data_IF_229306322268
#
_entry.id   IF_229306322268
#
_cell.length_a   1.000
_cell.length_b   1.000
_cell.length_c   1.000
_cell.angle_alpha   90.00
_cell.angle_beta   90.00
_cell.angle_gamma   90.00
#
_symmetry.space_group_name_H-M   'P 1'
#
loop_
_entity.id
_entity.type
_entity.pdbx_description
1 polymer ?
#
# COMPACT_ATOMS: atom_id res chain seq x y z
N UNK A 1 13.27 2.86 47.62
CA UNK A 1 14.26 1.29 46.41
C UNK A 1 13.29 0.12 47.30
N UNK A 2 12.74 -0.84 46.03
CA UNK A 2 12.20 -1.67 46.45
C UNK A 2 12.49 -2.98 45.14
N UNK A 3 13.37 -3.75 45.01
CA UNK A 3 13.38 -3.97 43.48
C UNK A 3 12.76 -5.80 43.55
N UNK A 4 12.03 -5.84 42.78
CA UNK A 4 11.53 -7.06 42.27
C UNK A 4 12.44 -8.25 41.06
N UNK A 5 13.20 -8.62 41.14
CA UNK A 5 13.40 -9.31 40.26
C UNK A 5 12.89 -10.76 40.26
N UNK A 6 12.12 -11.19 39.15
CA UNK A 6 11.48 -12.32 38.17
C UNK A 6 12.31 -12.70 37.30
N UNK A 7 12.67 -13.90 37.44
CA UNK A 7 13.24 -14.55 35.84
C UNK A 7 12.75 -15.49 36.32
N UNK A 8 13.36 -16.19 34.53
CA UNK A 8 12.53 -17.88 34.12
C UNK A 8 11.07 -17.63 33.53
N UNK A 9 11.15 -18.59 32.87
CA UNK A 9 12.30 -19.41 31.69
C UNK A 9 10.93 -20.23 30.86
N UNK A 10 11.33 -20.45 29.20
CA UNK A 10 11.14 -22.10 28.47
C UNK A 10 11.28 -21.42 27.66
N UNK A 11 11.95 -22.88 26.96
CA UNK A 11 12.35 -23.06 25.29
C UNK A 11 10.63 -23.60 24.75
N UNK A 12 10.37 -23.37 23.99
CA UNK A 12 9.21 -24.34 23.16
C UNK A 12 10.10 -24.60 21.45
N UNK A 13 10.12 -25.63 21.28
CA UNK A 13 11.21 -26.27 19.78
C UNK A 13 10.30 -27.61 19.82
N UNK A 14 9.73 -28.32 19.45
CA UNK A 14 8.69 -29.65 18.62
C UNK A 14 7.79 -29.29 17.55
N UNK A 15 7.87 -29.42 16.47
CA UNK A 15 8.51 -30.50 15.86
C UNK A 15 8.85 -30.98 14.44
N UNK A 16 9.32 -31.54 13.52
CA UNK A 16 8.60 -31.75 11.91
C UNK A 16 8.24 -33.18 12.05
N UNK A 17 6.98 -33.69 11.53
CA UNK A 17 6.47 -35.31 11.40
C UNK A 17 5.21 -34.96 10.14
N UNK A 18 5.52 -35.49 9.16
CA UNK A 18 6.24 -36.63 8.77
C UNK A 18 5.54 -36.91 6.65
N UNK A 19 6.34 -37.63 6.52
CA UNK A 19 6.48 -38.33 4.94
C UNK A 19 4.99 -39.03 4.86
N UNK A 20 4.76 -38.98 3.64
CA UNK A 20 4.77 -39.85 2.24
C UNK A 20 4.44 -39.57 0.62
N UNK A 21 5.37 -39.46 -0.03
CA UNK A 21 5.45 -39.67 -1.36
C UNK A 21 4.74 -40.67 -2.12
N UNK A 22 4.14 -40.80 -2.65
CA UNK A 22 3.53 -42.29 -3.62
C UNK A 22 3.60 -42.18 -5.30
N UNK A 23 4.14 -43.03 -5.66
CA UNK A 23 4.71 -43.14 -7.11
C UNK A 23 4.76 -44.36 -7.63
N UNK A 24 4.90 -44.77 -8.96
CA UNK A 24 4.15 -45.10 -10.15
C UNK A 24 3.55 -46.55 -10.64
N UNK A 25 2.44 -46.62 -11.41
CA UNK A 25 2.35 -47.71 -12.06
C UNK A 25 0.98 -47.65 -12.83
N UNK A 26 1.17 -48.18 -14.44
CA UNK A 26 2.05 -48.79 -15.38
C UNK A 26 1.16 -48.51 -16.68
N UNK A 27 2.67 -48.93 -17.69
CA UNK A 27 1.63 -48.83 -18.51
C UNK A 27 3.02 -49.43 -19.76
N UNK A 28 2.51 -49.58 -21.24
CA UNK A 28 1.15 -50.01 -21.83
C UNK A 28 1.43 -51.84 -21.95
N UNK A 29 0.83 -52.46 -22.69
CA UNK A 29 0.92 -52.49 -24.51
C UNK A 29 -0.30 -52.45 -25.34
N UNK A 30 0.10 -52.21 -26.35
CA UNK A 30 -1.66 -52.09 -27.49
C UNK A 30 -2.05 -53.28 -28.08
N UNK A 31 -3.53 -53.10 -28.66
CA UNK A 31 -3.86 -53.65 -29.48
C UNK A 31 -4.91 -53.16 -30.87
N UNK A 32 -5.44 -54.07 -31.77
CA UNK A 32 -5.10 -53.61 -32.85
C UNK A 32 -6.98 -53.48 -33.65
N UNK A 33 -6.93 -52.28 -34.02
CA UNK A 33 -7.61 -52.12 -35.08
C UNK A 33 -9.69 -52.09 -35.42
N UNK A 34 -10.07 -51.81 -36.54
CA UNK A 34 -11.60 -52.13 -37.14
C UNK A 34 -12.37 -51.22 -36.53
N UNK A 35 -13.06 -49.91 -36.94
CA UNK A 35 -13.77 -49.30 -37.11
C UNK A 35 -15.59 -49.54 -36.83
N UNK A 36 -16.43 -48.90 -36.65
CA UNK A 36 -17.67 -49.45 -37.21
C UNK A 36 -18.21 -47.77 -37.19
N UNK A 37 -19.02 -47.08 -37.86
CA UNK A 37 -19.61 -45.92 -37.61
C UNK A 37 -21.50 -45.94 -36.87
N UNK A 38 -21.49 -45.64 -35.95
CA UNK A 38 -23.16 -45.17 -35.66
C UNK A 38 -23.10 -43.64 -35.20
N UNK A 39 -23.71 -42.92 -36.51
CA UNK A 39 -24.24 -41.89 -36.03
C UNK A 39 -25.03 -41.14 -35.13
N UNK A 40 -24.87 -40.49 -33.83
CA UNK A 40 -25.89 -40.35 -32.58
C UNK A 40 -25.98 -39.03 -32.73
N UNK A 41 -26.98 -38.24 -33.63
CA UNK A 41 -27.23 -36.85 -33.71
C UNK A 41 -27.96 -36.81 -32.08
N UNK A 42 -27.09 -35.76 -31.41
CA UNK A 42 -27.52 -34.88 -30.24
C UNK A 42 -28.20 -33.36 -30.73
N UNK A 43 -29.31 -33.42 -30.04
CA UNK A 43 -30.42 -32.07 -30.45
C UNK A 43 -29.07 -31.11 -29.77
N UNK A 44 -28.91 -30.11 -30.60
CA UNK A 44 -28.45 -29.01 -29.95
C UNK A 44 -28.57 -27.93 -28.88
N UNK A 45 -27.89 -27.88 -28.06
CA UNK A 45 -28.67 -27.05 -26.68
C UNK A 45 -29.13 -25.45 -27.20
N UNK A 46 -30.79 -25.08 -27.11
CA UNK A 46 -30.98 -23.64 -27.71
C UNK A 46 -30.02 -22.75 -27.17
N UNK A 47 -29.79 -21.49 -27.98
CA UNK A 47 -28.71 -20.84 -27.38
C UNK A 47 -29.76 -19.72 -26.25
N UNK A 48 -28.65 -19.91 -25.21
CA UNK A 48 -29.07 -19.34 -23.67
C UNK A 48 -28.60 -17.73 -24.26
N UNK A 49 -29.46 -17.28 -23.78
CA UNK A 49 -29.50 -15.41 -24.41
C UNK A 49 -28.25 -14.89 -23.51
N UNK A 50 -27.23 -14.52 -23.42
CA UNK A 50 -26.21 -14.16 -23.19
C UNK A 50 -26.58 -12.82 -22.62
N UNK A 51 -26.97 -12.80 -21.60
CA UNK A 51 -27.39 -11.45 -21.03
C UNK A 51 -26.18 -10.64 -21.08
N UNK A 52 -26.06 -9.82 -21.57
CA UNK A 52 -24.52 -9.19 -21.95
C UNK A 52 -23.78 -8.03 -20.38
N UNK A 53 -23.22 -8.73 -19.96
CA UNK A 53 -22.60 -8.16 -18.56
C UNK A 53 -22.68 -6.66 -18.59
N UNK A 54 -22.78 -5.72 -17.35
CA UNK A 54 -22.87 -4.25 -18.05
C UNK A 54 -21.64 -4.01 -17.98
N UNK A 55 -21.56 -3.54 -19.18
CA UNK A 55 -19.58 -2.73 -19.57
C UNK A 55 -18.98 -2.40 -18.53
N UNK A 56 -17.90 -2.59 -18.21
CA UNK A 56 -17.36 -1.85 -17.28
C UNK A 56 -17.05 -0.41 -16.82
N UNK A 57 -17.54 0.31 -16.45
CA UNK A 57 -17.25 1.95 -16.49
C UNK A 57 -16.03 2.46 -16.85
N UNK A 58 -15.66 3.23 -17.61
CA UNK A 58 -14.25 3.82 -17.81
C UNK A 58 -13.99 4.56 -16.69
N UNK A 59 -12.66 3.74 -15.89
CA UNK A 59 -11.93 4.76 -14.74
C UNK A 59 -11.75 6.38 -15.13
N UNK A 60 -12.50 7.22 -14.17
CA UNK A 60 -12.05 8.32 -13.98
C UNK A 60 -10.95 8.49 -12.47
N UNK A 61 -10.03 8.94 -12.96
CA UNK A 61 -8.73 8.77 -12.16
C UNK A 61 -9.07 10.51 -11.79
N UNK A 62 -9.50 10.19 -9.96
CA UNK A 62 -9.55 11.48 -8.42
C UNK A 62 -8.97 12.37 -9.50
N UNK A 63 -9.11 13.53 -9.62
CA UNK A 63 -8.61 14.90 -9.48
C UNK A 63 -7.85 15.11 -8.25
N UNK A 64 -8.07 15.35 -6.97
CA UNK A 64 -7.26 15.43 -6.12
C UNK A 64 -5.80 14.28 -5.82
N UNK A 65 -5.88 13.72 -6.77
CA UNK A 65 -4.95 12.59 -6.33
C UNK A 65 -4.74 11.71 -5.54
N UNK A 66 -5.98 11.26 -5.15
CA UNK A 66 -6.42 10.05 -4.04
C UNK A 66 -6.47 9.26 -4.10
N UNK A 67 -6.33 8.12 -4.15
CA UNK A 67 -6.73 6.25 -4.45
C UNK A 67 -8.20 6.37 -4.07
N UNK A 68 -9.07 5.40 -4.14
CA UNK A 68 -10.44 5.25 -4.20
C UNK A 68 -10.48 4.97 -1.90
N UNK A 69 -11.88 5.34 -1.75
CA UNK A 69 -11.68 5.18 -0.19
C UNK A 69 -11.85 3.54 0.39
N UNK A 70 -10.98 3.68 1.37
CA UNK A 70 -11.37 2.30 2.19
C UNK A 70 -11.11 2.12 3.88
N UNK A 71 -11.26 1.22 4.26
CA UNK A 71 -11.43 1.23 5.79
C UNK A 71 -10.00 0.55 6.18
N UNK A 72 -9.59 -0.59 5.44
CA UNK A 72 -8.02 -1.57 5.82
C UNK A 72 -7.67 -1.81 3.93
N UNK A 73 -6.38 -2.50 4.32
CA UNK A 73 -5.83 -2.62 3.47
C UNK A 73 -6.74 -3.86 2.49
N UNK A 74 -7.23 -4.92 2.35
CA UNK A 74 -8.59 -5.78 2.39
C UNK A 74 -9.20 -4.86 1.40
N UNK A 75 -9.77 -3.94 1.41
CA UNK A 75 -10.86 -3.09 0.49
C UNK A 75 -9.91 -2.67 -0.64
N UNK A 76 -8.09 -2.13 -0.51
CA UNK A 76 -7.80 -1.86 -1.70
C UNK A 76 -6.79 -3.27 -2.67
N UNK A 77 -7.73 -3.32 -3.84
CA UNK A 77 -7.61 -4.40 -4.99
C UNK A 77 -6.61 -3.62 -6.09
N UNK A 78 -6.17 -4.29 -7.03
CA UNK A 78 -5.69 -3.67 -7.72
C UNK A 78 -6.71 -3.43 -9.02
N UNK A 79 -6.18 -2.84 -9.96
CA UNK A 79 -6.90 -2.62 -11.12
C UNK A 79 -7.01 -3.10 -12.36
N UNK A 80 -6.86 -4.21 -12.67
CA UNK A 80 -6.89 -4.70 -14.44
C UNK A 80 -5.66 -6.45 -13.73
N UNK A 81 -6.50 -7.10 -14.66
CA UNK A 81 -6.68 -8.89 -14.35
C UNK A 81 -4.85 -9.28 -15.00
N UNK A 82 -4.77 -8.47 -15.98
CA UNK A 82 -2.85 -8.98 -16.72
C UNK A 82 -1.95 -8.16 -15.96
N UNK A 83 -1.87 -7.03 -15.67
CA UNK A 83 -0.64 -5.83 -15.50
C UNK A 83 -1.23 -5.03 -14.35
N UNK A 84 -1.35 -5.20 -13.40
CA UNK A 84 -2.02 -3.84 -12.83
C UNK A 84 -0.89 -3.44 -12.29
N UNK A 85 -1.52 -1.74 -12.14
CA UNK A 85 -0.41 -0.87 -11.69
C UNK A 85 -0.87 0.41 -11.11
N UNK A 86 -2.30 0.51 -10.88
CA UNK A 86 -2.75 0.84 -9.67
C UNK A 86 -3.63 0.28 -8.76
N UNK A 87 -3.88 1.02 -7.87
CA UNK A 87 -4.54 0.35 -6.54
C UNK A 87 -5.89 1.07 -6.22
N UNK A 88 -6.82 0.13 -6.45
CA UNK A 88 -7.94 1.00 -6.61
C UNK A 88 -9.35 -0.08 -5.35
N UNK A 89 -10.25 0.73 -4.98
CA UNK A 89 -11.60 -0.05 -4.31
C UNK A 89 -12.07 -1.14 -4.71
N UNK A 90 -12.04 -1.89 -3.85
CA UNK A 90 -13.19 -3.65 -3.94
C UNK A 90 -14.18 -3.63 -5.21
N UNK A 91 -14.71 -2.71 -5.12
CA UNK A 91 -16.30 -2.66 -5.94
C UNK A 91 -15.54 -2.18 -7.76
N UNK A 92 -14.15 -1.70 -7.36
CA UNK A 92 -13.15 -1.78 -9.35
C UNK A 92 -12.54 -3.10 -9.09
N UNK A 93 -11.76 -3.40 -8.44
CA UNK A 93 -10.80 -4.49 -8.56
C UNK A 93 -11.96 -6.21 -9.02
N UNK A 94 -13.06 -5.59 -8.67
CA UNK A 94 -14.57 -6.72 -8.85
C UNK A 94 -14.39 -6.70 -10.26
N UNK A 95 -14.21 -5.92 -11.19
CA UNK A 95 -14.30 -6.26 -12.87
C UNK A 95 -13.39 -7.82 -13.03
N UNK A 96 -14.11 -8.91 -14.00
CA UNK A 96 -13.40 -9.76 -13.86
C UNK A 96 -12.04 -9.67 -14.56
N UNK A 97 -10.91 -10.48 -14.39
CA UNK A 97 -9.74 -10.08 -14.59
C UNK A 97 -9.87 -10.91 -16.45
N UNK A 98 -9.02 -10.15 -17.21
CA UNK A 98 -8.93 -10.95 -18.66
C UNK A 98 -8.27 -11.81 -18.24
N UNK A 99 -8.75 -12.77 -19.35
CA UNK A 99 -8.27 -14.10 -19.40
C UNK A 99 -6.79 -13.68 -20.39
N UNK A 100 -5.59 -13.52 -19.34
CA UNK A 100 -4.47 -13.40 -19.51
C UNK A 100 -3.68 -14.73 -19.40
N UNK A 101 -2.76 -14.78 -20.65
CA UNK A 101 -1.74 -15.92 -20.53
C UNK A 101 -0.90 -15.98 -19.71
N UNK A 102 -0.38 -14.96 -19.56
CA UNK A 102 0.88 -14.45 -18.32
C UNK A 102 0.54 -13.32 -17.79
N UNK A 103 0.37 -13.47 -16.17
CA UNK A 103 -0.40 -12.33 -15.65
C UNK A 103 1.25 -11.61 -14.65
N UNK A 104 1.56 -10.25 -14.81
CA UNK A 104 2.81 -9.89 -14.68
C UNK A 104 2.81 -10.51 -13.32
N UNK A 105 4.15 -9.54 -12.38
CA UNK A 105 4.07 -9.52 -11.16
C UNK A 105 4.09 -8.34 -10.63
N UNK A 106 3.01 -7.96 -9.33
CA UNK A 106 2.53 -7.14 -8.52
C UNK A 106 3.64 -5.90 -8.49
N UNK A 107 3.72 -4.19 -8.58
CA UNK A 107 4.33 -3.54 -9.26
C UNK A 107 4.83 -2.85 -7.47
N UNK A 108 4.46 -3.61 -6.55
CA UNK A 108 4.05 -3.00 -5.21
C UNK A 108 3.16 -3.90 -4.46
N UNK A 109 3.10 -2.85 -3.02
CA UNK A 109 1.68 -3.44 -2.31
C UNK A 109 0.83 -2.44 -2.36
N UNK A 110 -0.43 -3.33 -2.29
CA UNK A 110 -1.54 -2.15 -1.84
C UNK A 110 -2.43 -1.93 -0.68
N UNK A 111 -2.27 -0.98 -0.31
CA UNK A 111 -2.40 0.00 1.38
C UNK A 111 -3.61 0.66 1.33
N UNK A 112 -4.58 0.72 2.87
CA UNK A 112 -5.55 1.72 3.03
C UNK A 112 -4.67 2.93 3.66
N UNK A 113 -3.93 3.59 2.97
CA UNK A 113 -3.30 4.83 4.05
C UNK A 113 -4.49 5.94 4.66
N UNK A 114 -4.48 6.87 5.33
CA UNK A 114 -5.45 7.08 5.56
C UNK A 114 -6.90 7.30 5.23
N UNK A 115 -7.26 6.26 5.16
CA UNK A 115 -8.89 6.05 4.46
C UNK A 115 -8.86 6.25 2.51
N UNK A 116 -7.44 5.99 2.69
CA UNK A 116 -7.88 6.03 0.73
C UNK A 116 -6.48 4.68 0.62
N UNK A 117 -6.97 4.17 -0.60
CA UNK A 117 -5.82 3.37 -1.40
C UNK A 117 -4.35 4.33 -1.95
N UNK A 118 -3.62 3.32 -1.60
CA UNK A 118 -2.42 3.70 -1.89
C UNK A 118 -1.14 2.23 -2.44
N UNK A 119 -0.55 2.67 -3.74
CA UNK A 119 0.27 1.76 -3.73
C UNK A 119 1.66 2.16 -3.22
N UNK A 120 2.00 0.79 -2.58
CA UNK A 120 3.67 1.09 -2.19
C UNK A 120 4.42 0.17 -3.05
N UNK A 121 5.49 0.98 -3.93
CA UNK A 121 6.06 0.94 -5.05
C UNK A 121 7.46 -0.58 -4.50
N UNK A 122 7.40 -1.68 -4.68
CA UNK A 122 8.45 -2.59 -4.50
C UNK A 122 10.08 -2.25 -4.45
N UNK A 123 10.02 -1.08 -5.85
CA UNK A 123 11.26 -0.82 -6.40
C UNK A 123 11.24 1.11 -6.63
N UNK A 124 11.90 1.75 -5.94
CA UNK A 124 12.02 3.18 -6.60
C UNK A 124 11.30 3.64 -7.57
N UNK A 125 10.20 4.20 -7.63
CA UNK A 125 9.54 4.43 -9.12
C UNK A 125 10.63 5.41 -9.62
N UNK A 126 10.58 5.49 -11.17
CA UNK A 126 11.26 7.17 -12.04
C UNK A 126 10.86 8.35 -11.76
N UNK A 127 11.87 8.45 -11.33
CA UNK A 127 11.27 10.37 -10.59
C UNK A 127 10.70 10.84 -11.56
N UNK A 128 10.24 12.32 -11.55
CA UNK A 128 9.25 13.27 -12.46
C UNK A 128 10.14 13.50 -13.41
N UNK A 129 10.03 14.90 -14.34
CA UNK A 129 10.92 15.20 -15.41
C UNK A 129 10.79 16.54 -14.39
N UNK A 130 11.83 17.67 -14.80
CA UNK A 130 12.64 18.55 -13.87
C UNK A 130 11.18 19.57 -13.73
N UNK A 131 11.65 21.04 -12.81
CA UNK A 131 10.64 21.82 -12.34
C UNK A 131 10.56 22.15 -11.05
N UNK A 132 10.68 20.99 -10.10
CA UNK A 132 9.94 21.05 -8.95
C UNK A 132 10.74 22.63 -7.66
N UNK A 133 11.40 22.74 -7.95
CA UNK A 133 11.85 24.42 -7.45
C UNK A 133 11.15 25.51 -7.78
N UNK A 134 10.19 25.35 -9.23
CA UNK A 134 9.49 26.53 -9.64
C UNK A 134 7.59 25.75 -9.21
N UNK A 135 7.83 24.98 -9.08
CA UNK A 135 6.48 24.12 -9.15
C UNK A 135 6.29 23.03 -8.10
N UNK A 136 5.63 22.89 -7.16
CA UNK A 136 5.36 22.44 -6.01
C UNK A 136 5.44 20.14 -6.60
N UNK A 137 5.66 19.65 -6.18
CA UNK A 137 5.77 18.15 -6.59
C UNK A 137 3.92 17.50 -5.92
N UNK A 138 3.20 17.37 -7.07
CA UNK A 138 1.87 16.46 -6.57
C UNK A 138 2.39 14.63 -6.50
N UNK A 139 1.61 14.33 -5.46
CA UNK A 139 1.67 12.87 -5.39
C UNK A 139 0.47 11.96 -5.80
N UNK A 140 0.56 11.17 -6.66
CA UNK A 140 0.20 10.19 -7.21
C UNK A 140 -0.44 9.22 -6.34
N UNK A 141 -1.57 9.05 -5.35
CA UNK A 141 -1.62 7.91 -4.43
C UNK A 141 -1.84 6.40 -5.32
N UNK A 142 -3.14 6.55 -6.01
CA UNK A 142 -2.82 5.01 -6.05
C UNK A 142 -1.60 4.98 -7.39
N UNK A 143 -1.00 5.17 -8.06
CA UNK A 143 -0.02 4.87 -8.80
C UNK A 143 1.46 4.93 -8.14
N UNK A 144 1.33 5.06 -6.81
CA UNK A 144 3.13 5.52 -6.09
C UNK A 144 3.86 6.20 -6.93
N UNK A 145 3.26 7.38 -7.61
CA UNK A 145 4.25 8.26 -8.05
C UNK A 145 3.65 9.73 -7.84
N UNK A 146 5.25 10.34 -8.57
CA UNK A 146 5.31 11.91 -8.10
C UNK A 146 5.36 12.79 -9.53
N UNK A 147 4.90 13.90 -9.61
CA UNK A 147 4.49 14.71 -11.07
C UNK A 147 4.80 15.56 -10.35
N UNK A 148 5.46 16.96 -11.28
CA UNK A 148 5.79 18.50 -11.37
C UNK A 148 4.39 19.23 -11.78
N UNK A 149 3.76 20.09 -10.37
CA UNK A 149 2.30 20.47 -10.49
C UNK A 149 1.60 20.17 -9.64
N UNK A 150 0.37 20.12 -10.46
CA UNK A 150 -1.35 19.84 -9.89
C UNK A 150 -1.20 18.77 -9.35
N UNK A 151 -1.54 18.19 -8.29
CA UNK A 151 -2.79 17.38 -7.56
C UNK A 151 -3.29 18.24 -6.62
N UNK A 152 -4.52 18.57 -6.53
CA UNK A 152 -4.83 19.97 -6.38
C UNK A 152 -4.65 20.76 -4.73
N UNK A 153 -3.44 20.60 -3.84
CA UNK A 153 -2.52 21.17 -3.71
C UNK A 153 -0.92 20.43 -3.07
N UNK A 154 -0.99 19.31 -3.84
CA UNK A 154 0.79 18.85 -3.20
C UNK A 154 0.18 17.90 -2.04
N UNK A 155 -1.42 17.81 -1.91
CA UNK A 155 -1.40 16.52 -0.84
C UNK A 155 -2.08 17.36 0.72
N UNK A 156 -1.43 18.57 0.43
CA UNK A 156 -1.95 20.04 1.91
C UNK A 156 -1.65 19.76 3.14
N UNK A 157 -1.97 17.91 3.87
CA UNK A 157 -1.63 18.21 5.16
C UNK A 157 0.27 17.56 5.36
N UNK A 158 0.52 18.03 6.23
CA UNK A 158 1.80 17.25 7.03
C UNK A 158 1.77 15.98 7.34
N UNK A 159 1.98 14.65 6.53
CA UNK A 159 1.92 13.52 6.12
C UNK A 159 2.96 12.82 7.67
N UNK A 160 2.49 12.52 8.87
CA UNK A 160 3.36 11.96 9.64
C UNK A 160 3.77 10.24 9.78
N UNK A 161 3.15 9.95 8.10
CA UNK A 161 3.78 8.25 8.06
C UNK A 161 3.02 8.66 6.29
N UNK A 162 3.35 7.33 5.74
CA UNK A 162 3.09 6.62 4.72
C UNK A 162 3.57 7.62 2.97
N UNK A 163 2.61 7.48 1.83
CA UNK A 163 3.59 7.75 0.77
C UNK A 163 3.80 9.64 0.35
N UNK A 164 4.81 9.93 0.02
CA UNK A 164 5.31 11.11 -0.09
C UNK A 164 5.98 11.37 -1.30
N UNK A 165 5.65 12.52 -1.72
CA UNK A 165 6.73 13.66 -2.72
C UNK A 165 8.16 14.19 -2.22
N UNK A 166 9.29 14.50 -2.51
CA UNK A 166 10.11 15.35 -2.12
C UNK A 166 11.21 15.86 -3.53
N UNK A 167 10.58 16.91 -3.28
CA UNK A 167 11.60 17.74 -4.65
C UNK A 167 13.36 17.61 -4.25
N UNK A 168 13.87 17.22 -5.23
CA UNK A 168 15.17 17.00 -5.04
C UNK A 168 16.08 18.22 -5.44
N UNK A 169 16.72 18.75 -4.55
CA UNK A 169 17.74 20.34 -4.51
C UNK A 169 18.68 19.96 -5.84
N UNK A 170 19.21 18.62 -6.04
CA UNK A 170 20.26 18.59 -6.57
C UNK A 170 19.54 18.64 -8.23
N UNK A 171 19.02 17.15 -8.57
CA UNK A 171 18.25 17.32 -9.89
C UNK A 171 17.22 18.14 -10.52
N UNK A 172 16.14 18.79 -9.31
CA UNK A 172 15.40 19.74 -9.51
C UNK A 172 14.01 18.56 -10.05
N UNK A 173 13.96 17.40 -9.91
CA UNK A 173 12.74 16.28 -9.79
C UNK A 173 12.04 16.00 -8.77
N UNK A 174 11.11 14.86 -8.57
CA UNK A 174 9.95 14.64 -7.57
C UNK A 174 10.55 13.42 -7.93
N UNK A 175 10.95 12.97 -6.14
CA UNK A 175 11.10 11.68 -6.05
C UNK A 175 9.67 11.34 -5.02
N UNK A 176 9.52 10.17 -5.16
CA UNK A 176 8.77 8.87 -4.57
C UNK A 176 9.35 8.32 -3.07
N UNK A 177 8.92 8.95 -1.81
CA UNK A 177 9.23 8.01 -1.03
C UNK A 177 8.11 7.53 -0.11
N UNK A 178 8.38 6.21 0.40
CA UNK A 178 7.66 5.59 1.68
C UNK A 178 8.09 6.22 2.94
N UNK A 179 7.21 7.54 3.50
CA UNK A 179 7.97 7.39 5.17
C UNK A 179 6.91 6.67 6.29
N UNK A 180 7.78 5.89 6.72
CA UNK A 180 7.48 5.10 7.99
C UNK A 180 7.67 5.95 8.92
N UNK A 181 6.63 5.90 9.87
CA UNK A 181 5.87 6.43 11.15
C UNK A 181 6.93 6.80 12.35
N UNK A 182 7.35 7.43 12.70
CA UNK A 182 8.46 8.09 13.93
C UNK A 182 7.87 7.33 14.91
N UNK A 183 8.87 6.24 15.80
CA UNK A 183 8.65 5.30 16.84
C UNK A 183 8.74 6.32 17.91
N UNK A 184 7.87 5.91 19.20
CA UNK A 184 8.08 6.44 20.49
C UNK A 184 7.48 5.55 21.45
N UNK A 185 8.01 5.80 23.10
CA UNK A 185 7.62 4.76 24.00
C UNK A 185 6.82 6.45 24.89
N UNK A 186 6.97 7.71 24.73
CA UNK A 186 6.53 8.63 25.06
C UNK A 186 6.87 10.44 24.57
N UNK A 187 5.83 11.07 24.89
CA UNK A 187 6.20 12.56 24.58
C UNK A 187 7.33 13.30 24.79
N UNK A 188 8.21 12.56 25.54
CA UNK A 188 9.52 12.99 25.71
C UNK A 188 10.65 12.58 24.33
N UNK A 189 10.12 11.70 23.63
CA UNK A 189 11.14 11.19 22.48
C UNK A 189 10.81 11.70 21.34
N UNK A 190 9.27 12.23 21.44
CA UNK A 190 8.63 12.87 19.73
C UNK A 190 9.41 14.51 20.01
N UNK A 191 10.29 14.43 19.22
CA UNK A 191 11.22 16.09 18.55
C UNK A 191 10.76 15.61 17.06
N UNK A 192 10.02 16.20 16.45
CA UNK A 192 9.70 16.28 14.89
C UNK A 192 9.65 17.25 14.33
N UNK A 193 10.01 17.99 12.58
CA UNK A 193 9.88 18.80 12.15
C UNK A 193 8.53 19.21 12.04
N UNK A 194 8.33 20.67 11.82
CA UNK A 194 7.29 21.51 11.56
C UNK A 194 7.35 21.41 10.00
N UNK A 195 8.23 21.32 9.40
CA UNK A 195 8.60 21.11 7.78
C UNK A 195 7.61 19.53 7.65
N UNK A 196 7.04 18.98 6.29
CA UNK A 196 6.80 17.71 5.80
C UNK A 196 7.83 17.41 4.65
N UNK A 197 8.01 16.56 4.67
CA UNK A 197 7.60 15.20 5.85
C UNK A 197 8.38 15.06 6.72
N UNK A 198 7.34 14.62 8.01
CA UNK A 198 8.19 14.77 9.11
C UNK A 198 9.67 13.61 9.51
N UNK A 199 10.45 14.52 10.15
CA UNK A 199 11.22 13.64 10.09
C UNK A 199 11.99 14.03 11.56
N UNK A 200 12.76 13.25 12.18
CA UNK A 200 12.81 13.46 13.86
C UNK A 200 14.21 14.41 13.78
N UNK A 201 14.37 15.38 15.28
CA UNK A 201 14.81 16.42 15.14
C UNK A 201 15.57 16.44 16.54
N UNK A 202 17.05 17.12 16.87
CA UNK A 202 17.32 17.34 17.82
C UNK A 202 16.66 17.96 18.84
N UNK A 203 16.22 17.06 20.04
CA UNK A 203 15.80 17.92 21.38
C UNK A 203 16.26 19.38 21.44
N UNK A 204 15.65 20.56 21.70
CA UNK A 204 16.25 21.80 21.43
C UNK A 204 17.14 21.48 23.39
N UNK A 205 18.07 22.57 23.37
CA UNK A 205 18.80 22.03 24.23
C UNK A 205 18.05 23.01 25.78
N UNK A 206 17.49 23.77 25.67
CA UNK A 206 16.42 24.42 26.77
C UNK A 206 15.25 23.45 27.37
N UNK A 207 15.18 22.72 26.31
CA UNK A 207 13.91 21.88 27.09
C UNK A 207 14.51 20.25 27.35
N UNK A 208 15.71 20.11 27.44
CA UNK A 208 16.13 18.81 27.63
C UNK A 208 16.30 18.80 29.27
N UNK A 209 15.62 17.29 29.72
CA UNK A 209 14.99 16.76 30.90
C UNK A 209 14.34 17.42 31.46
N UNK A 210 13.24 18.24 31.01
CA UNK A 210 12.27 19.02 31.58
C UNK A 210 10.97 18.49 30.68
N UNK A 211 9.61 18.68 31.46
CA UNK A 211 8.81 17.88 30.14
C UNK A 211 8.12 19.58 29.20
N UNK A 212 7.84 19.47 28.03
CA UNK A 212 7.21 20.21 27.51
C UNK A 212 6.00 20.84 27.50
N UNK A 213 5.41 21.76 28.18
CA UNK A 213 3.87 22.16 27.81
C UNK A 213 4.37 23.60 27.05
N UNK A 214 3.63 23.69 25.81
CA UNK A 214 2.51 24.98 25.11
C UNK A 214 1.96 25.88 26.29
N UNK A 215 2.37 27.28 26.06
CA UNK A 215 1.75 28.32 26.74
C UNK A 215 0.14 28.42 26.49
N UNK A 216 -0.54 28.23 25.16
CA UNK A 216 -1.66 28.85 25.05
C UNK A 216 -2.28 27.02 24.08
N UNK A 217 -4.13 27.63 24.26
CA UNK A 217 -4.41 26.89 23.25
C UNK A 217 -4.41 26.28 22.04
N UNK A 218 -4.49 25.43 21.39
CA UNK A 218 -3.92 25.33 19.76
C UNK A 218 -2.85 25.43 19.15
N UNK A 219 -1.65 25.64 20.10
CA UNK A 219 -0.06 25.53 19.72
C UNK A 219 0.04 24.63 19.34
N UNK A 220 0.53 23.89 18.19
CA UNK A 220 1.19 22.64 17.85
C UNK A 220 2.46 21.84 18.56
N UNK A 221 1.85 20.59 19.54
CA UNK A 221 3.21 20.17 20.20
C UNK A 221 3.37 18.81 19.41
N UNK A 222 4.76 18.35 19.83
CA UNK A 222 4.92 17.07 19.58
C UNK A 222 3.94 15.61 20.66
N UNK A 223 3.61 15.21 20.27
CA UNK A 223 2.52 13.62 21.21
C UNK A 223 3.06 12.17 20.69
N UNK A 224 3.14 11.54 21.21
CA UNK A 224 3.05 10.27 20.96
C UNK A 224 1.33 10.06 21.75
N UNK A 225 1.53 8.72 20.34
CA UNK A 225 -0.03 8.40 20.08
C UNK A 225 0.30 6.98 19.64
N UNK A 226 -0.30 5.75 19.80
CA UNK A 226 -0.18 4.63 19.38
C UNK A 226 1.21 3.87 18.86
N UNK A 227 2.47 4.41 19.66
CA UNK A 227 3.63 4.30 20.08
C UNK A 227 4.27 5.30 18.37
N UNK A 228 3.32 5.96 18.11
CA UNK A 228 4.00 6.47 16.95
C UNK A 228 4.08 8.01 17.38
N UNK A 229 4.86 8.62 16.79
CA UNK A 229 4.98 10.77 16.83
C UNK A 229 3.91 11.25 15.94
N UNK A 230 3.38 12.52 16.55
CA UNK A 230 2.36 13.16 15.85
C UNK A 230 2.20 14.70 16.08
N UNK A 231 2.42 15.49 15.41
CA UNK A 231 1.94 16.98 15.77
C UNK A 231 0.13 16.88 16.48
N UNK A 232 -0.13 17.71 17.30
CA UNK A 232 -1.19 17.63 17.85
C UNK A 232 -1.77 19.06 18.31
N UNK A 233 -2.44 19.44 18.66
CA UNK A 233 -2.85 20.81 18.79
C UNK A 233 -3.00 20.94 20.53
N UNK A 234 -2.28 21.62 21.20
CA UNK A 234 -2.30 21.10 22.83
C UNK A 234 -3.42 21.99 23.51
N UNK A 235 -4.30 21.57 24.77
CA UNK A 235 -5.02 22.56 25.41
C UNK A 235 -4.13 22.41 26.83
N UNK A 236 -3.85 23.77 27.29
CA UNK A 236 -3.32 23.71 28.68
C UNK A 236 -4.18 22.81 30.09
#
# INVERSE_FOLDING_TARGET
MRLRLSALAALGALALSGCAPTEPAADPPPSHAAAHEVSKETPAPAPVATTEPPSPQPYVADPEGFGSKCEGDADCGWDDGCVPTLCVGAAFAAAEPAACDESAPAPGDCLCHSGRCALRPTSAPRPSEPGCKVKRCGLEQAAGRCVVGDMTEANRLPRDAGPACVCDEASDRCEFRWIDAIPCESERDCWISDDAPRRPVARPKRLRGRRFRPCRDGELAPACRQGRCTLAAYKC
#
